data_IF_867916076375
#
_entry.id   IF_867916076375
#
_cell.length_a   1.000
_cell.length_b   1.000
_cell.length_c   1.000
_cell.angle_alpha   90.00
_cell.angle_beta   90.00
_cell.angle_gamma   90.00
#
_symmetry.space_group_name_H-M   'P 1'
#
loop_
_entity.id
_entity.type
_entity.pdbx_description
1 polymer ?
#
# COMPACT_ATOMS: atom_id res chain seq x y z
N UNK A 1 13.02 -19.83 8.36
CA UNK A 1 11.82 -19.20 7.56
C UNK A 1 12.02 -17.85 7.89
N UNK A 2 12.33 -16.77 7.08
CA UNK A 2 12.07 -15.66 6.67
C UNK A 2 10.81 -15.57 7.63
N UNK A 3 10.81 -14.16 8.41
CA UNK A 3 9.16 -13.61 8.78
C UNK A 3 8.35 -12.95 7.72
N UNK A 4 7.14 -13.22 8.17
CA UNK A 4 6.36 -13.35 6.93
C UNK A 4 6.34 -11.54 6.48
N UNK A 5 6.25 -10.67 7.55
CA UNK A 5 6.57 -9.70 7.27
C UNK A 5 7.36 -8.78 7.02
N UNK A 6 8.96 -9.92 6.71
CA UNK A 6 10.20 -9.85 5.93
C UNK A 6 10.10 -10.12 4.86
N UNK A 7 9.76 -11.14 4.66
CA UNK A 7 9.02 -11.47 3.02
C UNK A 7 8.60 -10.78 2.07
N UNK A 8 7.02 -10.03 2.76
CA UNK A 8 6.22 -9.13 2.00
C UNK A 8 7.66 -7.46 1.82
N UNK A 9 8.14 -7.27 2.89
CA UNK A 9 8.84 -5.69 2.57
C UNK A 9 9.96 -5.90 1.52
N UNK A 10 10.16 -7.44 1.52
CA UNK A 10 11.71 -7.28 0.29
C UNK A 10 10.59 -7.40 -0.83
N UNK A 11 9.90 -8.24 -1.05
CA UNK A 11 9.09 -8.19 -2.57
C UNK A 11 8.46 -6.76 -2.89
N UNK A 12 7.84 -6.11 -1.70
CA UNK A 12 7.46 -4.58 -2.35
C UNK A 12 8.61 -3.43 -3.10
N UNK A 13 10.15 -3.98 -2.23
CA UNK A 13 11.40 -3.52 -3.02
C UNK A 13 11.22 -3.41 -4.38
N UNK A 14 11.32 -4.86 -4.78
CA UNK A 14 11.89 -5.44 -6.02
C UNK A 14 10.46 -5.73 -6.86
N UNK A 15 9.50 -6.01 -6.63
CA UNK A 15 8.84 -6.24 -7.54
C UNK A 15 7.61 -5.00 -7.70
N UNK A 16 7.52 -4.43 -9.23
CA UNK A 16 6.97 -2.92 -9.10
C UNK A 16 5.56 -3.49 -9.75
N UNK A 17 5.03 -4.88 -9.69
CA UNK A 17 3.97 -5.23 -9.92
C UNK A 17 2.83 -5.80 -8.34
N UNK A 18 3.43 -6.04 -7.38
CA UNK A 18 3.33 -6.52 -5.94
C UNK A 18 3.60 -4.98 -5.44
N UNK A 19 4.21 -4.23 -5.68
CA UNK A 19 4.25 -2.90 -5.42
C UNK A 19 2.64 -2.27 -5.76
N UNK A 20 2.79 -2.32 -6.68
CA UNK A 20 1.46 -1.71 -7.22
C UNK A 20 0.06 -1.70 -7.18
N UNK A 21 -0.07 -3.29 -6.47
CA UNK A 21 -1.00 -4.13 -6.19
C UNK A 21 -1.36 -3.57 -4.83
N UNK A 22 -0.16 -3.78 -4.02
CA UNK A 22 -0.67 -3.48 -2.10
C UNK A 22 -0.58 -1.83 -2.34
N UNK A 23 -0.16 -1.13 -3.27
CA UNK A 23 -0.34 0.40 -2.98
C UNK A 23 -1.41 0.72 -3.51
N UNK A 24 -2.37 0.12 -4.49
CA UNK A 24 -4.27 0.22 -4.41
C UNK A 24 -4.80 -0.11 -3.60
N UNK A 25 -4.31 -1.70 -3.18
CA UNK A 25 -5.14 -2.06 -2.31
C UNK A 25 -5.24 -1.03 -0.72
N UNK A 26 -3.80 -0.56 -0.50
CA UNK A 26 -4.13 0.74 0.76
C UNK A 26 -4.96 1.64 0.67
N UNK A 27 -4.68 2.29 -1.11
CA UNK A 27 -5.37 3.33 -1.22
C UNK A 27 -7.28 3.23 -0.74
N UNK A 28 -7.66 1.67 -1.38
CA UNK A 28 -9.15 1.28 -1.02
C UNK A 28 -9.60 1.34 0.12
N UNK A 29 -8.64 0.80 1.39
CA UNK A 29 -8.85 0.51 2.63
C UNK A 29 -8.71 1.77 2.95
N UNK A 30 -8.31 2.93 2.98
CA UNK A 30 -8.24 4.23 3.05
C UNK A 30 -9.24 5.44 3.06
N UNK A 31 -10.00 4.55 1.71
CA UNK A 31 -11.38 5.45 1.62
C UNK A 31 -12.15 4.58 2.58
N UNK A 32 -12.45 3.50 3.27
CA UNK A 32 -13.23 3.08 4.07
C UNK A 32 -13.13 3.73 5.58
N UNK A 33 -12.29 4.25 5.98
CA UNK A 33 -12.10 5.29 6.91
C UNK A 33 -12.10 6.57 6.67
N UNK A 34 -12.34 7.30 5.18
CA UNK A 34 -12.28 8.17 5.25
C UNK A 34 -14.16 8.64 4.82
N UNK A 35 -15.30 7.41 4.34
CA UNK A 35 -16.14 7.68 3.80
C UNK A 35 -16.77 6.57 5.17
N UNK A 36 -16.96 6.72 6.63
CA UNK A 36 -17.63 5.77 7.55
C UNK A 36 -18.95 5.77 6.76
N UNK A 37 -19.45 4.64 6.67
CA UNK A 37 -20.76 4.44 6.31
C UNK A 37 -21.52 4.16 8.29
N UNK A 38 -21.25 4.59 9.43
CA UNK A 38 -22.12 4.49 10.22
C UNK A 38 -21.07 5.19 11.73
N UNK A 39 -21.85 5.39 12.82
CA UNK A 39 -21.33 6.21 14.33
C UNK A 39 -20.10 5.68 14.76
N UNK A 40 -19.35 4.69 14.44
CA UNK A 40 -17.99 4.68 14.51
C UNK A 40 -17.10 5.37 14.50
N UNK A 41 -17.26 6.61 14.89
CA UNK A 41 -16.05 8.06 14.58
C UNK A 41 -14.79 7.96 14.61
N UNK A 42 -14.88 7.26 16.08
CA UNK A 42 -14.02 7.53 17.07
C UNK A 42 -12.42 6.48 16.50
N UNK A 43 -13.22 5.28 16.34
CA UNK A 43 -12.66 4.34 16.16
C UNK A 43 -12.02 4.12 14.74
N UNK A 44 -12.75 4.63 13.45
CA UNK A 44 -12.49 4.83 11.99
C UNK A 44 -10.91 6.05 11.79
N UNK A 45 -11.48 6.95 12.78
CA UNK A 45 -10.04 8.59 13.18
C UNK A 45 -8.80 7.24 13.24
N UNK A 46 -8.58 6.51 14.39
CA UNK A 46 -7.74 5.94 14.56
C UNK A 46 -7.01 5.30 13.91
N UNK A 47 -7.75 4.00 13.04
CA UNK A 47 -7.43 3.29 12.18
C UNK A 47 -6.94 3.99 11.20
N UNK A 48 -7.49 4.76 10.61
CA UNK A 48 -7.21 5.84 9.35
C UNK A 48 -5.52 6.54 10.04
N UNK A 49 -5.92 6.58 11.02
CA UNK A 49 -4.62 7.36 11.12
C UNK A 49 -2.95 6.59 11.12
N UNK A 50 -3.75 5.32 11.77
CA UNK A 50 -2.42 3.97 11.78
C UNK A 50 -2.42 3.39 10.25
N UNK A 51 -3.26 3.55 9.46
CA UNK A 51 -3.41 3.00 7.97
C UNK A 51 -2.65 3.95 7.34
N UNK A 52 -2.50 5.42 7.16
CA UNK A 52 -1.41 6.36 6.85
C UNK A 52 -0.64 6.34 7.40
N UNK A 53 0.31 6.25 8.86
CA UNK A 53 1.24 5.94 8.74
C UNK A 53 1.86 4.57 7.91
N UNK A 54 1.24 3.19 7.67
CA UNK A 54 1.64 2.43 7.20
C UNK A 54 1.69 2.87 5.41
N UNK A 55 0.61 3.71 5.05
CA UNK A 55 0.76 3.88 3.43
C UNK A 55 2.15 4.92 3.08
N UNK A 56 2.54 5.72 4.19
CA UNK A 56 3.85 6.37 4.08
C UNK A 56 4.65 6.07 4.20
N UNK A 57 5.00 4.89 5.38
CA UNK A 57 6.07 4.00 4.80
C UNK A 57 5.85 3.05 3.92
N UNK A 58 5.20 2.14 3.00
CA UNK A 58 5.16 1.85 1.79
C UNK A 58 5.32 2.87 1.06
N UNK A 59 5.17 3.96 1.24
CA UNK A 59 5.42 5.29 0.05
C UNK A 59 6.95 5.05 -0.17
N UNK A 60 7.73 5.39 1.25
CA UNK A 60 8.93 5.92 0.97
C UNK A 60 10.05 4.59 1.42
N UNK A 61 9.94 3.46 1.35
CA UNK A 61 10.26 2.32 1.32
C UNK A 61 11.40 2.38 0.04
N UNK A 62 12.41 2.24 0.60
CA UNK A 62 13.74 2.13 -0.77
C UNK A 62 13.74 1.49 -1.61
N UNK A 63 13.24 1.97 -2.75
CA UNK A 63 13.03 0.99 -4.15
C UNK A 63 14.03 0.46 -5.26
N UNK A 64 14.07 -0.96 -5.41
CA UNK A 64 15.11 -0.95 -6.91
C UNK A 64 14.45 -0.87 -7.96
N UNK A 65 13.07 -0.76 -8.22
CA UNK A 65 12.59 -0.03 -9.35
C UNK A 65 11.89 1.49 -9.41
N UNK A 66 11.97 2.20 -10.50
CA UNK A 66 11.81 2.97 -10.72
C UNK A 66 10.10 3.51 -10.84
N UNK A 67 9.14 4.40 -10.83
CA UNK A 67 8.30 4.85 -11.04
C UNK A 67 7.57 4.83 -12.19
N UNK A 68 8.92 4.87 -13.06
CA UNK A 68 8.31 4.59 -14.85
C UNK A 68 8.33 3.28 -14.99
N UNK A 69 8.44 1.96 -14.34
CA UNK A 69 8.41 0.79 -14.67
C UNK A 69 6.88 0.21 -13.80
N UNK A 70 6.74 1.30 -12.65
CA UNK A 70 5.53 0.81 -12.29
C UNK A 70 4.50 1.64 -12.88
N UNK A 71 5.18 2.27 -13.43
CA UNK A 71 3.65 3.22 -14.73
C UNK A 71 3.10 2.00 -16.04
N UNK A 72 4.31 1.57 -16.18
CA UNK A 72 4.65 0.09 -17.36
C UNK A 72 3.56 -0.63 -17.00
N UNK A 73 3.42 -0.97 -16.06
CA UNK A 73 2.65 -2.06 -15.06
C UNK A 73 1.06 -1.76 -15.21
N UNK A 74 0.37 -0.51 -15.45
CA UNK A 74 -0.72 -0.44 -15.96
C UNK A 74 -0.97 -0.14 -17.78
N UNK A 75 -0.14 -0.48 -18.33
CA UNK A 75 -0.06 0.13 -19.54
C UNK A 75 0.63 -1.64 -20.30
N UNK A 76 0.95 -1.76 -19.77
CA UNK A 76 1.82 -3.35 -20.62
C UNK A 76 0.67 -4.14 -20.74
N UNK A 77 -0.60 -3.88 -21.81
CA UNK A 77 -1.07 -4.99 -22.86
C UNK A 77 -0.30 -6.18 -22.93
N UNK A 78 -0.39 -7.14 -22.29
CA UNK A 78 0.26 -8.32 -22.73
C UNK A 78 -0.04 -8.86 -24.25
#
# INVERSE_FOLDING_TARGET
>A
MERFLWFNLKKIKKDPDYFLINFLFLIVVQMIFYFPTGKAGTINILSGIVTSIFFLYILFCKKEFSYKEVWKCFWDEK
#
